data_IF_715602204600
#
_entry.id   IF_715602204600
#
_cell.length_a   1.000
_cell.length_b   1.000
_cell.length_c   1.000
_cell.angle_alpha   90.00
_cell.angle_beta   90.00
_cell.angle_gamma   90.00
#
_symmetry.space_group_name_H-M   'P 1'
#
loop_
_entity.id
_entity.type
_entity.pdbx_description
1 polymer ?
#
# COMPACT_ATOMS: atom_id res chain seq x y z
N UNK A 1 -0.67 -9.68 -7.98
CA UNK A 1 -1.01 -8.47 -7.64
C UNK A 1 -0.29 -7.83 -6.80
N UNK A 2 0.81 -8.04 -6.47
CA UNK A 2 1.81 -7.86 -5.06
C UNK A 2 2.50 -6.96 -6.04
N UNK A 3 3.59 -7.42 -7.15
CA UNK A 3 4.57 -6.20 -7.54
C UNK A 3 3.53 -4.94 -7.52
N UNK A 4 2.39 -4.95 -8.24
CA UNK A 4 1.65 -3.31 -8.83
C UNK A 4 1.57 -2.78 -7.70
N UNK A 5 1.23 -3.57 -6.01
CA UNK A 5 1.20 -2.76 -5.09
C UNK A 5 2.64 -2.13 -4.63
N UNK A 6 3.20 -2.63 -4.97
CA UNK A 6 4.85 -2.63 -4.18
C UNK A 6 5.34 -1.47 -5.35
N UNK A 7 4.64 -1.39 -5.91
CA UNK A 7 5.19 0.39 -7.10
C UNK A 7 4.51 1.35 -7.44
N UNK A 8 3.52 1.22 -6.85
CA UNK A 8 2.42 2.34 -6.55
C UNK A 8 2.98 3.84 -6.22
N UNK A 9 4.00 3.71 -5.39
CA UNK A 9 4.34 5.07 -5.07
C UNK A 9 5.37 5.63 -6.26
N UNK A 10 6.53 4.85 -6.31
CA UNK A 10 7.63 5.03 -7.24
C UNK A 10 6.79 5.25 -8.77
N UNK A 11 5.75 4.48 -9.11
CA UNK A 11 5.26 4.79 -10.45
C UNK A 11 4.20 5.40 -10.68
N UNK A 12 3.27 5.24 -10.01
CA UNK A 12 1.50 5.95 -10.19
C UNK A 12 1.73 7.07 -9.11
N UNK A 13 2.16 7.09 -8.11
CA UNK A 13 2.25 8.93 -7.55
C UNK A 13 3.45 9.81 -7.94
N UNK A 14 3.93 9.51 -8.42
CA UNK A 14 5.19 10.07 -9.48
C UNK A 14 4.31 10.95 -10.72
N UNK A 15 3.71 9.75 -11.40
CA UNK A 15 2.89 10.42 -12.13
C UNK A 15 1.63 11.06 -12.08
N UNK A 16 1.08 11.33 -11.05
CA UNK A 16 -0.02 11.98 -10.76
C UNK A 16 0.35 13.68 -10.12
N UNK A 17 1.35 13.27 -9.00
CA UNK A 17 2.23 14.42 -8.36
C UNK A 17 2.83 15.23 -10.15
N UNK A 18 2.96 14.37 -11.47
CA UNK A 18 3.46 15.70 -12.53
C UNK A 18 2.35 16.42 -12.80
N UNK A 19 0.60 15.81 -12.91
CA UNK A 19 -0.45 16.21 -12.85
C UNK A 19 -1.11 17.42 -12.16
N UNK A 20 -1.03 16.94 -10.61
CA UNK A 20 -1.19 17.55 -9.78
C UNK A 20 -0.14 17.83 -8.57
N UNK A 21 0.64 19.15 -8.75
CA UNK A 21 2.08 19.31 -7.87
C UNK A 21 1.31 19.60 -6.75
N UNK A 22 0.07 20.22 -6.30
CA UNK A 22 0.03 20.53 -4.99
C UNK A 22 -0.74 18.86 -4.19
N UNK A 23 -0.91 17.64 -4.66
CA UNK A 23 -1.17 16.52 -4.28
C UNK A 23 -0.30 15.66 -3.10
N UNK A 24 -1.35 16.21 -1.88
CA UNK A 24 -0.68 15.41 -0.69
C UNK A 24 -0.75 14.24 -0.73
N UNK A 25 0.03 13.32 -0.85
CA UNK A 25 0.44 11.47 -1.50
C UNK A 25 0.94 11.29 -0.27
N UNK A 26 0.47 10.23 -0.19
CA UNK A 26 1.28 9.23 1.19
C UNK A 26 2.68 9.02 0.50
N UNK A 27 3.14 8.25 1.50
CA UNK A 27 4.72 7.12 0.66
C UNK A 27 4.51 6.30 1.26
N UNK A 28 5.15 4.86 0.40
CA UNK A 28 5.29 3.87 0.52
C UNK A 28 6.53 3.35 0.36
N UNK A 29 7.21 2.39 1.71
CA UNK A 29 8.56 1.96 1.48
C UNK A 29 8.07 0.23 1.62
N UNK A 30 8.54 0.28 0.71
CA UNK A 30 8.47 -1.86 0.77
C UNK A 30 9.97 -2.30 1.59
N UNK A 31 9.31 -3.61 2.61
CA UNK A 31 10.35 -3.87 3.10
C UNK A 31 10.68 -4.67 3.14
N UNK A 32 9.27 -5.56 2.54
CA UNK A 32 9.91 -6.85 1.89
C UNK A 32 8.64 -7.11 0.46
N UNK A 33 9.11 -7.87 -0.36
CA UNK A 33 8.07 -9.10 -1.60
C UNK A 33 8.53 -10.37 -1.26
N UNK A 34 8.51 -11.01 -0.62
CA UNK A 34 8.66 -12.64 -0.95
C UNK A 34 7.55 -14.04 -0.38
N UNK A 35 7.60 -14.76 -0.88
CA UNK A 35 7.00 -15.68 -0.85
C UNK A 35 5.34 -15.49 -0.71
N UNK A 36 4.73 -14.69 -1.31
CA UNK A 36 3.80 -14.32 -1.32
C UNK A 36 3.23 -13.64 -0.17
N UNK A 37 3.98 -12.62 -0.20
CA UNK A 37 3.62 -11.52 1.11
C UNK A 37 4.52 -10.43 1.09
N UNK A 38 3.89 -9.34 1.25
CA UNK A 38 4.17 -7.84 0.91
C UNK A 38 4.21 -7.52 1.91
N UNK A 39 5.34 -6.74 2.13
CA UNK A 39 5.21 -6.07 4.08
C UNK A 39 5.73 -4.44 3.40
N UNK A 40 5.14 -3.41 4.06
CA UNK A 40 5.43 -2.02 3.45
C UNK A 40 4.71 -1.12 4.57
N UNK A 41 5.85 -0.07 4.33
CA UNK A 41 5.41 1.04 5.66
C UNK A 41 4.69 2.20 4.35
N UNK A 42 3.40 2.21 5.31
CA UNK A 42 2.38 3.34 4.83
C UNK A 42 3.05 5.01 6.08
N UNK A 43 3.54 5.90 4.89
CA UNK A 43 3.59 7.12 6.08
C UNK A 43 2.19 8.42 4.95
N UNK A 44 1.52 8.62 6.14
CA UNK A 44 0.75 9.77 5.59
C UNK A 44 0.53 10.91 6.82
N UNK A 45 0.29 11.83 6.51
CA UNK A 45 -0.26 13.01 7.33
C UNK A 45 -1.87 12.89 8.00
N UNK A 46 -2.81 11.95 6.45
CA UNK A 46 -4.27 11.98 6.09
C UNK A 46 -4.72 10.81 7.31
N UNK A 47 -3.96 9.39 8.15
CA UNK A 47 -4.55 8.34 8.05
C UNK A 47 -5.59 7.89 7.64
N UNK A 48 -5.05 7.31 5.99
CA UNK A 48 -6.32 7.33 5.13
C UNK A 48 -5.63 5.22 5.07
N UNK A 49 -5.54 4.84 5.88
CA UNK A 49 -5.15 3.01 6.13
C UNK A 49 -6.26 2.79 5.65
N UNK A 50 -7.52 2.87 6.61
CA UNK A 50 -8.69 1.98 5.54
C UNK A 50 -9.08 2.48 4.34
N UNK A 51 -8.62 3.14 3.51
CA UNK A 51 -8.84 3.45 2.15
C UNK A 51 -7.86 3.19 1.28
N UNK A 52 -6.52 2.91 2.03
CA UNK A 52 -5.64 2.18 1.23
C UNK A 52 -6.06 0.41 1.13
N UNK A 53 -6.09 0.35 2.42
CA UNK A 53 -6.60 -1.06 2.39
C UNK A 53 -7.85 -1.40 1.63
N UNK A 54 -9.01 -1.09 1.32
CA UNK A 54 -10.06 -0.85 0.50
C UNK A 54 -9.38 -1.15 -0.97
N UNK A 55 -8.55 0.20 -1.26
CA UNK A 55 -7.61 -0.24 -2.95
C UNK A 55 -6.60 -1.42 -2.64
N UNK A 56 -6.44 -1.97 -1.93
CA UNK A 56 -5.13 -3.45 -1.98
C UNK A 56 -6.70 -4.52 -2.49
N UNK A 57 -7.50 -4.60 -1.51
CA UNK A 57 -8.85 -5.56 -1.24
C UNK A 57 -9.40 -5.52 -2.85
N UNK A 58 -9.96 -4.33 -3.30
CA UNK A 58 -10.20 -4.10 -4.72
C UNK A 58 -9.14 -4.53 -5.73
N UNK A 59 -7.88 -4.26 -5.71
CA UNK A 59 -6.79 -4.48 -6.70
C UNK A 59 -6.65 -5.92 -6.86
N UNK A 60 -6.54 -6.74 -5.82
CA UNK A 60 -7.23 -8.56 -5.49
C UNK A 60 -8.61 -8.85 -6.03
N UNK A 61 -9.41 -8.50 -6.05
CA UNK A 61 -10.45 -8.74 -7.06
C UNK A 61 -10.40 -8.44 -8.58
N UNK A 62 -9.50 -7.56 -8.82
CA UNK A 62 -9.35 -7.44 -10.47
C UNK A 62 -8.17 -7.71 -10.64
N UNK A 63 -7.80 -8.75 -9.96
CA UNK A 63 -6.90 -10.23 -10.45
C UNK A 63 -6.99 -11.50 -10.29
N UNK A 64 -8.57 -11.30 -9.54
CA UNK A 64 -8.81 -12.67 -9.36
C UNK A 64 -8.03 -13.34 -7.94
N UNK A 65 -7.23 -12.89 -7.47
CA UNK A 65 -6.40 -13.10 -6.11
C UNK A 65 -7.08 -13.37 -5.09
N UNK A 66 -7.02 -13.93 -3.88
CA UNK A 66 -7.78 -13.93 -2.46
C UNK A 66 -6.53 -13.35 -1.55
N UNK A 67 -6.33 -12.28 -1.00
CA UNK A 67 -5.41 -11.92 0.17
C UNK A 67 -5.83 -11.54 1.69
N UNK A 68 -4.99 -11.95 2.54
CA UNK A 68 -5.42 -10.93 3.18
C UNK A 68 -4.39 -9.85 4.00
N UNK A 69 -5.18 -8.72 4.55
CA UNK A 69 -4.37 -7.16 4.11
C UNK A 69 -4.43 -7.15 5.67
N UNK A 70 -3.28 -6.75 6.50
CA UNK A 70 -3.83 -6.63 7.79
C UNK A 70 -2.70 -5.25 8.05
N UNK A 71 -2.92 -4.14 8.54
CA UNK A 71 -2.04 -3.31 9.25
C UNK A 71 -2.43 -2.48 10.59
N UNK A 72 -1.08 -2.20 10.99
CA UNK A 72 -1.04 -1.39 12.64
C UNK A 72 -0.47 -0.63 12.50
N UNK A 73 -0.66 0.71 12.99
CA UNK A 73 0.09 1.90 13.56
C UNK A 73 1.24 1.84 14.11
N UNK A 74 2.17 2.24 13.57
CA UNK A 74 3.68 1.95 14.01
C UNK A 74 4.69 2.80 14.51
N UNK A 75 4.17 4.51 14.34
CA UNK A 75 4.34 5.76 14.74
C UNK A 75 3.38 6.51 14.83
N UNK A 76 3.53 7.96 15.30
CA UNK A 76 2.76 8.41 15.38
C UNK A 76 2.89 9.94 14.59
N UNK A 77 4.35 9.93 15.01
CA UNK A 77 4.91 11.26 14.66
C UNK A 77 6.13 10.95 14.03
N UNK A 78 6.74 10.96 12.84
CA UNK A 78 5.49 11.17 11.44
C UNK A 78 4.52 9.68 11.58
N UNK A 79 3.39 9.95 11.20
CA UNK A 79 2.17 8.92 11.42
C UNK A 79 2.61 8.02 10.24
N UNK A 80 3.10 6.26 10.15
CA UNK A 80 3.10 5.37 9.97
C UNK A 80 2.41 4.52 10.23
N UNK A 81 2.00 3.33 9.23
CA UNK A 81 1.44 2.26 9.31
C UNK A 81 2.41 1.38 8.67
N UNK A 82 2.28 -0.16 9.39
CA UNK A 82 3.11 -1.48 8.66
C UNK A 82 1.49 -2.21 7.92
N UNK A 83 1.86 -1.84 6.87
CA UNK A 83 1.06 -2.75 6.09
C UNK A 83 2.05 -4.69 5.96
N UNK A 84 0.50 -5.26 5.97
CA UNK A 84 1.10 -7.01 5.58
C UNK A 84 0.16 -7.24 4.71
N UNK A 85 0.39 -7.58 3.38
CA UNK A 85 -0.70 -8.55 2.68
C UNK A 85 -0.27 -9.52 2.29
N UNK A 86 -0.82 -10.66 2.75
CA UNK A 86 -0.71 -12.36 2.10
C UNK A 86 -1.41 -12.63 0.80
N UNK A 87 -0.80 -13.41 0.04
CA UNK A 87 -1.57 -14.16 -0.75
C UNK A 87 -2.29 -15.16 -0.11
N UNK A 88 -3.66 -15.59 0.08
CA UNK A 88 -3.84 -17.04 -0.15
C UNK A 88 -3.74 -18.25 -1.10
N UNK A 89 -3.24 -19.09 -0.44
CA UNK A 89 -2.96 -20.42 -1.01
C UNK A 89 -3.75 -21.34 -1.30
N UNK A 90 -4.93 -21.62 -2.02
CA UNK A 90 -5.89 -22.38 -2.01
C UNK A 90 -5.25 -23.81 -1.92
#
# INVERSE_FOLDING_TARGET
MLDVIATVDEIVHVEVHKLYPDADLPRFFVESNENGTLVMIYESQKKLEPFAHGLIDGCAEVFGEKVKTEYQTISETPHQAKFTIQLHHD
#
